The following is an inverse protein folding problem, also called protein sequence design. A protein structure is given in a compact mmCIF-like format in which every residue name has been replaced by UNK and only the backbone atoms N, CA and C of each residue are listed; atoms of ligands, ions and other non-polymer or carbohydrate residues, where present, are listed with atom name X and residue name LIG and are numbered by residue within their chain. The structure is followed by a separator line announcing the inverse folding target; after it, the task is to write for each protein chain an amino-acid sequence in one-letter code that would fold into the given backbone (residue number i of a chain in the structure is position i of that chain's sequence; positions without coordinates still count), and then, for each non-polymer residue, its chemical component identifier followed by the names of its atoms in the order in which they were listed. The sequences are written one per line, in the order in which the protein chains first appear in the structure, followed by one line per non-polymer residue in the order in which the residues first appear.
data_IF_804068563760
#
_entry.id   IF_804068563760
#
_cell.length_a   1.000
_cell.length_b   1.000
_cell.length_c   1.000
_cell.angle_alpha   90.00
_cell.angle_beta   90.00
_cell.angle_gamma   90.00
#
_symmetry.space_group_name_H-M   'P 1'
#
loop_
_entity.id
_entity.type
_entity.pdbx_description
1 polymer ?
#
# COMPACT_ATOMS: atom_id res chain seq x y z
N UNK A 1 24.57 -5.90 22.66
CA UNK A 1 23.49 -6.95 23.11
C UNK A 1 22.67 -7.11 22.25
N UNK A 2 21.43 -8.02 22.43
CA UNK A 2 20.56 -7.86 20.86
C UNK A 2 20.00 -6.32 21.10
N UNK A 3 20.29 -5.66 21.93
CA UNK A 3 19.50 -4.00 21.70
C UNK A 3 19.49 -3.24 20.23
N UNK A 4 20.22 -4.06 19.67
CA UNK A 4 19.92 -2.65 18.44
C UNK A 4 19.26 -3.34 17.40
N UNK A 5 18.30 -4.20 17.70
CA UNK A 5 16.77 -4.43 17.20
C UNK A 5 15.93 -4.13 17.81
N UNK A 6 15.77 -2.61 18.03
CA UNK A 6 14.44 -2.26 18.54
C UNK A 6 13.95 -1.45 17.39
N UNK A 7 12.59 -1.98 16.77
CA UNK A 7 12.05 -1.79 15.64
C UNK A 7 11.31 -0.25 15.55
N UNK A 8 11.46 0.56 14.94
CA UNK A 8 12.04 2.02 15.29
C UNK A 8 10.00 2.68 15.53
N UNK A 9 10.45 3.43 16.52
CA UNK A 9 9.08 3.57 17.57
C UNK A 9 8.51 4.58 16.55
N UNK A 10 8.56 4.68 15.39
CA UNK A 10 8.27 5.88 14.80
C UNK A 10 8.29 5.41 13.54
N UNK A 11 8.35 4.00 13.08
CA UNK A 11 8.38 3.64 11.33
C UNK A 11 6.74 3.54 11.11
N UNK A 12 6.91 4.31 9.60
CA UNK A 12 5.24 4.52 9.05
C UNK A 12 4.55 3.46 8.79
N UNK A 13 3.41 3.44 9.02
CA UNK A 13 2.49 1.77 8.81
C UNK A 13 1.73 2.13 7.68
N UNK A 14 1.56 1.28 6.81
CA UNK A 14 0.93 1.82 5.54
C UNK A 14 -0.71 0.99 5.37
N UNK A 15 -1.53 1.53 4.68
CA UNK A 15 -2.78 0.57 4.34
C UNK A 15 -2.33 0.32 3.06
N UNK A 16 -2.67 -0.87 3.27
CA UNK A 16 -2.50 -2.08 1.97
C UNK A 16 -3.86 -2.39 1.61
N UNK A 17 -3.96 -2.46 0.11
CA UNK A 17 -5.36 -3.18 -0.55
C UNK A 17 -4.01 -4.39 -1.31
N UNK A 18 -4.49 -5.41 -0.61
CA UNK A 18 -3.86 -6.80 -1.63
C UNK A 18 -4.99 -7.82 -1.47
N UNK A 19 -4.66 -8.95 -2.40
CA UNK A 19 -4.93 -9.91 -2.43
C UNK A 19 -4.39 -11.39 -2.39
N UNK A 20 -4.97 -12.22 -1.34
CA UNK A 20 -4.77 -13.08 -0.82
C UNK A 20 -5.25 -14.37 -1.58
N UNK A 21 -4.94 -15.66 -1.56
CA UNK A 21 -4.85 -17.13 -1.94
C UNK A 21 -7.09 -16.84 -2.39
N UNK A 22 -7.48 -15.97 -1.63
CA UNK A 22 -9.08 -16.66 -1.86
C UNK A 22 -10.20 -15.23 -2.03
N UNK A 23 -9.27 -13.94 -1.89
CA UNK A 23 -9.99 -12.61 -1.99
C UNK A 23 -9.24 -11.36 -1.59
N UNK A 24 -9.91 -10.19 -2.15
CA UNK A 24 -9.10 -8.64 -1.77
C UNK A 24 -9.45 -8.81 -0.11
N UNK A 25 -8.74 -7.98 0.08
CA UNK A 25 -8.20 -7.89 1.77
C UNK A 25 -7.90 -6.56 2.03
N UNK A 26 -7.94 -5.85 2.98
CA UNK A 26 -7.64 -4.92 3.27
C UNK A 26 -6.78 -4.69 4.70
N UNK A 27 -5.17 -4.63 5.00
CA UNK A 27 -4.46 -4.70 5.55
C UNK A 27 -3.66 -3.38 6.30
N UNK A 28 -3.01 -3.47 7.37
CA UNK A 28 -1.68 -2.52 7.90
C UNK A 28 -0.38 -3.04 8.31
N UNK A 29 0.56 -2.54 7.39
CA UNK A 29 1.87 -3.28 7.17
C UNK A 29 2.87 -2.33 7.95
N UNK A 30 3.58 -2.39 8.62
CA UNK A 30 4.99 -1.68 8.92
C UNK A 30 6.16 -1.78 7.67
N UNK A 31 6.73 -0.55 7.03
CA UNK A 31 7.59 -0.57 5.91
C UNK A 31 8.16 -1.73 6.30
N UNK A 32 8.83 -2.13 6.93
CA UNK A 32 9.83 -3.11 6.69
C UNK A 32 9.41 -4.70 6.33
N UNK A 33 8.23 -4.74 5.92
CA UNK A 33 8.11 -5.82 5.48
C UNK A 33 7.21 -5.14 3.94
N UNK A 34 7.44 -4.23 3.29
CA UNK A 34 7.30 -4.18 1.81
C UNK A 34 8.01 -4.09 1.12
N UNK A 35 8.32 -4.29 0.02
CA UNK A 35 9.01 -5.18 -1.09
C UNK A 35 8.35 -3.44 -2.46
N UNK A 36 9.22 -2.67 -2.84
CA UNK A 36 8.63 -1.75 -3.51
C UNK A 36 8.17 -2.00 -4.73
N UNK A 37 7.15 -2.20 -5.49
CA UNK A 37 7.20 -2.52 -7.15
C UNK A 37 7.19 -1.40 -8.03
N UNK A 38 8.38 -1.81 -8.94
CA UNK A 38 8.51 -0.72 -9.90
C UNK A 38 7.97 -1.62 -11.27
N UNK A 39 7.10 -2.26 -11.53
CA UNK A 39 6.39 -2.91 -12.48
C UNK A 39 5.79 -1.70 -13.44
N UNK A 40 5.09 -0.74 -12.70
CA UNK A 40 3.83 0.44 -13.37
C UNK A 40 3.10 -0.25 -14.35
N UNK A 41 2.62 -1.47 -13.93
CA UNK A 41 1.34 -2.42 -13.99
C UNK A 41 0.49 -1.79 -13.11
N UNK A 42 -0.98 -1.61 -13.80
CA UNK A 42 -2.05 -1.53 -13.06
C UNK A 42 -2.32 -2.69 -11.97
N UNK A 43 -3.17 -2.73 -10.79
CA UNK A 43 -3.15 -3.19 -10.02
C UNK A 43 -4.79 -3.93 -10.07
N UNK A 44 -5.32 -4.91 -9.61
CA UNK A 44 -6.34 -4.98 -10.00
C UNK A 44 -6.67 -5.30 -8.33
N UNK A 45 -8.27 -4.12 -8.22
CA UNK A 45 -8.50 -4.37 -6.18
C UNK A 45 -10.36 -3.70 -6.54
N UNK A 46 -11.14 -4.35 -5.64
CA UNK A 46 -12.51 -3.56 -6.46
C UNK A 46 -12.91 -2.43 -5.05
N UNK A 47 -11.99 -1.93 -4.34
CA UNK A 47 -12.30 -0.58 -3.87
C UNK A 47 -11.33 0.38 -4.45
N UNK A 48 -10.55 0.02 -5.27
CA UNK A 48 -9.58 0.62 -6.25
C UNK A 48 -10.19 2.31 -6.59
N UNK A 49 -11.36 1.76 -7.50
CA UNK A 49 -11.96 3.22 -8.19
C UNK A 49 -12.68 4.17 -7.24
N UNK A 50 -12.43 3.70 -6.05
CA UNK A 50 -13.33 4.37 -4.61
C UNK A 50 -12.06 5.45 -4.21
N UNK A 51 -11.18 4.70 -3.98
CA UNK A 51 -9.58 5.44 -3.33
C UNK A 51 -8.86 6.32 -4.35
N UNK A 52 -9.01 5.87 -5.60
CA UNK A 52 -8.04 6.46 -6.74
C UNK A 52 -8.11 6.67 -7.80
N UNK A 53 -7.90 7.96 -8.50
CA UNK A 53 -8.56 8.29 -9.74
C UNK A 53 -8.24 6.93 -10.90
N UNK A 54 -8.34 7.26 -12.08
CA UNK A 54 -7.56 6.62 -13.56
C UNK A 54 -6.52 6.48 -13.31
N UNK A 55 -5.89 5.13 -13.87
CA UNK A 55 -4.38 4.69 -13.96
C UNK A 55 -3.57 5.67 -15.27
N UNK A 56 -2.95 6.13 -14.56
CA UNK A 56 -2.40 7.60 -15.68
C UNK A 56 -0.93 7.56 -15.53
N UNK A 57 -0.13 7.70 -16.79
CA UNK A 57 1.28 7.25 -16.75
C UNK A 57 2.31 6.64 -15.79
N UNK A 58 2.07 4.75 -15.85
CA UNK A 58 2.42 3.88 -14.18
C UNK A 58 2.01 4.30 -13.31
N UNK A 59 1.08 5.21 -12.91
CA UNK A 59 0.38 4.98 -11.44
C UNK A 59 -0.62 5.69 -11.37
N UNK A 60 -1.55 5.71 -10.13
CA UNK A 60 -2.71 6.09 -9.50
C UNK A 60 -2.60 7.43 -8.95
N UNK A 61 -3.22 8.59 -9.85
CA UNK A 61 -3.03 10.01 -8.45
C UNK A 61 -3.90 9.89 -7.87
N UNK A 62 -3.67 10.58 -6.50
CA UNK A 62 -4.26 10.63 -5.36
C UNK A 62 -5.11 11.64 -5.84
N UNK A 63 -6.77 10.82 -5.68
CA UNK A 63 -8.26 11.71 -5.59
C UNK A 63 -8.04 12.14 -4.75
N UNK A 64 -7.59 13.10 -3.32
CA UNK A 64 -7.63 13.66 -2.34
C UNK A 64 -8.69 14.74 -2.37
N UNK A 65 -10.06 14.44 -2.58
CA UNK A 65 -11.68 14.85 -2.00
C UNK A 65 -11.09 15.22 -0.42
N UNK A 66 -9.89 15.95 0.32
CA UNK A 66 -10.36 16.77 1.42
C UNK A 66 -11.66 17.79 1.12
N UNK A 67 -12.45 17.40 1.98
CA UNK A 67 -13.69 18.29 2.01
C UNK A 67 -13.51 18.98 3.47
#
# INVERSE_FOLDING_TARGET
GPEEKRHKREQPFYHLLAYNDHSWVVAYVSEQNLVADYSGQPVDHPDLPDLFGDFEDGHYPLHFQMN
#
